data_IF_633669891771
#
_entry.id   IF_633669891771
#
_cell.length_a   1.000
_cell.length_b   1.000
_cell.length_c   1.000
_cell.angle_alpha   90.00
_cell.angle_beta   90.00
_cell.angle_gamma   90.00
#
_symmetry.space_group_name_H-M   'P 1'
#
loop_
_entity.id
_entity.type
_entity.pdbx_description
1 polymer ?
#
# COMPACT_ATOMS: atom_id res chain seq x y z
N UNK A 1 -14.56 10.54 -15.59
CA UNK A 1 -14.30 10.28 -13.90
C UNK A 1 -15.65 10.56 -12.91
N UNK A 2 -16.84 10.56 -13.93
CA UNK A 2 -17.85 10.56 -12.61
C UNK A 2 -18.15 8.89 -12.23
N UNK A 3 -18.41 8.17 -13.36
CA UNK A 3 -18.53 7.14 -13.16
C UNK A 3 -17.63 6.01 -12.16
N UNK A 4 -16.32 6.54 -11.96
CA UNK A 4 -15.22 5.97 -11.64
C UNK A 4 -15.67 6.52 -10.32
N UNK A 5 -16.02 7.47 -9.47
CA UNK A 5 -15.67 8.40 -8.57
C UNK A 5 -17.61 7.80 -7.73
N UNK A 6 -18.18 7.28 -8.70
CA UNK A 6 -19.51 6.47 -8.12
C UNK A 6 -19.44 5.44 -7.63
N UNK A 7 -18.58 4.17 -9.03
CA UNK A 7 -17.82 3.29 -8.41
C UNK A 7 -16.89 2.95 -6.97
N UNK A 8 -15.96 3.96 -6.94
CA UNK A 8 -15.02 4.68 -5.66
C UNK A 8 -15.87 4.33 -4.26
N UNK A 9 -17.10 4.82 -4.47
CA UNK A 9 -18.16 5.02 -3.28
C UNK A 9 -18.25 3.59 -2.66
N UNK A 10 -18.51 2.58 -3.51
CA UNK A 10 -18.48 0.95 -3.29
C UNK A 10 -17.67 0.12 -3.03
N UNK A 11 -16.80 0.02 -4.25
CA UNK A 11 -15.96 -0.97 -4.67
C UNK A 11 -14.53 -0.62 -4.10
N UNK A 12 -13.95 -1.23 -3.54
CA UNK A 12 -12.18 -1.24 -3.18
C UNK A 12 -11.20 -0.74 -4.06
N UNK A 13 -11.60 -1.71 -5.43
CA UNK A 13 -10.83 -1.51 -6.28
C UNK A 13 -10.93 -0.44 -7.35
N UNK A 14 -12.05 0.10 -7.22
CA UNK A 14 -12.39 1.70 -7.61
C UNK A 14 -11.82 2.33 -7.31
N UNK A 15 -11.72 2.66 -6.12
CA UNK A 15 -11.28 3.41 -5.15
C UNK A 15 -9.29 3.51 -5.38
N UNK A 16 -9.04 1.97 -5.50
CA UNK A 16 -7.49 2.01 -5.71
C UNK A 16 -7.19 2.58 -7.07
N UNK A 17 -8.24 2.45 -8.36
CA UNK A 17 -7.90 3.08 -9.54
C UNK A 17 -8.24 4.20 -9.59
N UNK A 18 -9.18 4.89 -8.42
CA UNK A 18 -9.34 6.57 -8.56
C UNK A 18 -8.13 7.11 -8.18
N UNK A 19 -7.66 6.67 -6.75
CA UNK A 19 -5.89 6.97 -6.40
C UNK A 19 -5.13 7.14 -7.20
N UNK A 20 -4.62 6.15 -7.78
CA UNK A 20 -3.62 5.92 -8.82
C UNK A 20 -3.93 7.06 -9.99
N UNK A 21 -5.58 7.38 -10.58
CA UNK A 21 -5.91 8.27 -11.63
C UNK A 21 -5.05 9.90 -11.11
N UNK A 22 -5.84 9.74 -9.48
CA UNK A 22 -5.22 11.41 -8.81
C UNK A 22 -3.96 11.43 -8.60
N UNK A 23 -2.84 10.39 -8.52
CA UNK A 23 -1.69 10.43 -8.28
C UNK A 23 -0.87 10.89 -9.32
N UNK A 24 -1.08 10.23 -10.59
CA UNK A 24 -0.70 10.77 -12.32
C UNK A 24 -1.48 11.70 -12.72
N UNK A 25 -2.39 12.53 -11.74
CA UNK A 25 -2.84 14.00 -12.41
C UNK A 25 -3.47 13.47 -13.71
N UNK A 26 -4.46 12.83 -13.37
CA UNK A 26 -5.64 12.78 -14.37
C UNK A 26 -6.40 13.93 -14.74
N UNK A 27 -7.02 14.07 -15.60
CA UNK A 27 -7.89 15.73 -16.30
C UNK A 27 -8.60 15.75 -15.64
N UNK A 28 -8.34 17.25 -15.12
CA UNK A 28 -9.48 17.77 -14.17
C UNK A 28 -10.14 17.39 -12.99
N UNK A 29 -10.66 17.96 -11.64
CA UNK A 29 -9.18 18.61 -10.91
C UNK A 29 -7.86 18.40 -10.91
N UNK A 30 -7.42 19.43 -10.25
CA UNK A 30 -6.05 19.06 -9.93
C UNK A 30 -5.66 18.30 -9.08
N UNK A 31 -4.27 17.15 -8.84
CA UNK A 31 -4.07 16.03 -8.15
C UNK A 31 -4.37 16.29 -6.66
N UNK A 32 -5.31 16.19 -5.90
CA UNK A 32 -5.39 15.93 -4.28
C UNK A 32 -4.66 15.01 -4.30
N UNK A 33 -3.82 14.71 -3.72
CA UNK A 33 -2.59 13.76 -3.00
C UNK A 33 -3.32 13.43 -1.37
N UNK A 34 -4.10 14.16 -0.95
CA UNK A 34 -4.59 13.49 0.45
C UNK A 34 -5.99 12.78 0.11
N UNK A 35 -6.51 13.47 -0.78
CA UNK A 35 -7.51 12.34 -1.71
C UNK A 35 -7.25 11.35 -2.09
N UNK A 36 -6.49 10.85 -2.84
CA UNK A 36 -5.56 10.19 -2.88
C UNK A 36 -4.93 8.92 -2.29
N UNK A 37 -4.40 9.50 -1.15
CA UNK A 37 -3.87 8.88 -0.07
C UNK A 37 -4.75 7.99 0.61
N UNK A 38 -6.19 9.10 1.08
CA UNK A 38 -7.49 8.15 2.05
C UNK A 38 -7.89 6.77 0.82
N UNK A 39 -8.09 7.31 -0.31
CA UNK A 39 -8.83 6.32 -1.37
C UNK A 39 -7.85 5.01 -1.37
N UNK A 40 -6.86 5.11 -0.94
CA UNK A 40 -5.67 4.11 -0.85
C UNK A 40 -5.87 3.22 0.24
N UNK A 41 -6.19 4.36 1.41
CA UNK A 41 -5.77 3.41 2.88
C UNK A 41 -7.18 2.47 3.20
N UNK A 42 -8.24 3.13 2.81
CA UNK A 42 -9.52 2.38 2.70
C UNK A 42 -9.90 1.63 1.43
N UNK A 43 -9.24 2.01 0.84
CA UNK A 43 -9.10 0.36 -0.20
C UNK A 43 -8.47 -0.81 0.20
N UNK A 44 -7.31 -0.68 0.87
CA UNK A 44 -5.94 -1.32 1.84
C UNK A 44 -7.05 -1.83 2.58
N UNK A 45 -7.38 -1.32 3.33
CA UNK A 45 -8.18 -1.65 4.64
C UNK A 45 -9.70 -2.67 4.19
N UNK A 46 -10.06 -2.83 3.20
CA UNK A 46 -11.10 -3.29 2.23
C UNK A 46 -10.36 -4.24 1.84
N UNK A 47 -8.90 -4.59 1.92
CA UNK A 47 -7.89 -5.88 1.20
C UNK A 47 -8.12 -6.04 -0.32
N UNK A 48 -8.23 -4.71 -0.63
CA UNK A 48 -7.57 -4.41 -2.32
C UNK A 48 -5.79 -4.27 -2.31
N UNK A 49 -5.75 -5.01 -2.82
CA UNK A 49 -4.14 -5.60 -3.23
C UNK A 49 -3.43 -4.80 -3.49
N UNK A 50 -4.08 -4.09 -4.75
CA UNK A 50 -3.54 -2.84 -5.44
C UNK A 50 -3.13 -1.89 -4.88
N UNK A 51 -3.85 -1.60 -3.56
CA UNK A 51 -3.96 -0.39 -2.83
C UNK A 51 -2.47 -0.77 -1.28
N UNK A 52 -2.80 -2.23 -1.33
CA UNK A 52 -1.47 -2.31 -0.52
C UNK A 52 -0.47 -2.30 -0.73
N UNK A 53 -0.05 -2.63 -1.69
CA UNK A 53 0.90 -2.04 -3.20
C UNK A 53 1.34 -0.78 -3.53
N UNK A 54 0.89 -0.01 -3.90
CA UNK A 54 1.10 1.31 -3.89
C UNK A 54 1.31 1.95 -2.72
N UNK A 55 0.57 1.49 -1.61
CA UNK A 55 0.76 2.43 0.15
C UNK A 55 2.23 1.68 0.66
N UNK A 56 2.66 0.57 0.18
CA UNK A 56 3.91 0.22 0.28
C UNK A 56 5.47 0.64 -0.36
N UNK A 57 4.48 1.53 -1.50
CA UNK A 57 5.45 2.18 -2.05
C UNK A 57 6.26 1.31 -3.52
N UNK A 58 6.96 1.97 -4.33
CA UNK A 58 7.18 1.03 -5.17
C UNK A 58 8.97 -0.16 -5.22
N UNK A 59 8.43 -0.98 -5.76
CA UNK A 59 9.37 -2.37 -5.95
C UNK A 59 10.83 -1.85 -7.06
N UNK A 60 10.32 -0.80 -7.66
CA UNK A 60 11.20 -0.51 -8.55
C UNK A 60 11.22 1.67 -8.75
N UNK A 61 12.12 1.86 -8.41
CA UNK A 61 11.87 3.49 -9.04
C UNK A 61 11.88 4.23 -10.43
N UNK A 62 11.53 3.33 -10.94
CA UNK A 62 10.91 3.55 -12.55
C UNK A 62 9.41 3.63 -12.50
N UNK A 63 8.77 2.83 -11.93
CA UNK A 63 7.30 2.43 -11.73
C UNK A 63 6.64 4.16 -11.05
N UNK A 64 6.08 4.94 -11.63
CA UNK A 64 5.72 6.24 -11.12
C UNK A 64 4.30 6.00 -10.45
N UNK A 65 4.21 4.66 -9.87
CA UNK A 65 3.36 4.35 -9.33
C UNK A 65 2.66 5.03 -7.43
N UNK A 66 4.09 5.71 -6.68
CA UNK A 66 4.19 5.82 -5.60
C UNK A 66 3.24 7.36 -5.31
N UNK A 67 2.85 7.50 -4.65
CA UNK A 67 2.89 8.89 -4.01
C UNK A 67 4.72 9.49 -3.26
N UNK A 68 4.96 10.08 -3.87
CA UNK A 68 6.73 10.87 -3.74
C UNK A 68 6.36 11.14 -1.83
N UNK A 69 5.34 11.89 -1.59
CA UNK A 69 5.14 12.44 -0.93
C UNK A 69 4.53 11.89 0.29
N UNK A 70 4.87 10.62 0.65
CA UNK A 70 3.87 9.66 1.44
C UNK A 70 5.24 9.11 2.27
N UNK A 71 5.12 10.01 3.66
CA UNK A 71 5.84 10.53 4.60
C UNK A 71 7.01 8.14 4.63
N UNK A 72 8.17 8.31 4.78
CA UNK A 72 9.10 6.93 5.15
C UNK A 72 8.81 6.33 6.23
N UNK A 73 8.26 6.67 7.43
CA UNK A 73 7.57 5.92 8.30
C UNK A 73 6.14 5.31 7.76
N UNK A 74 5.63 5.79 7.73
CA UNK A 74 4.24 5.42 6.63
C UNK A 74 4.51 3.94 5.86
N UNK A 75 5.14 4.53 4.91
CA UNK A 75 5.84 3.57 3.90
C UNK A 75 5.94 2.36 4.02
N UNK A 76 7.25 2.23 5.57
CA UNK A 76 8.08 1.15 5.98
C UNK A 76 6.39 0.41 6.40
N UNK A 77 5.83 1.19 7.56
CA UNK A 77 4.37 0.35 7.86
C UNK A 77 3.39 -0.60 6.92
N UNK A 78 3.35 0.37 5.71
CA UNK A 78 2.71 -0.58 4.88
C UNK A 78 3.30 -1.98 4.32
N UNK A 79 4.73 -1.82 4.06
CA UNK A 79 5.93 -2.94 3.57
C UNK A 79 5.91 -3.37 4.84
N UNK A 80 5.90 -3.51 6.14
CA UNK A 80 6.17 -4.62 6.76
C UNK A 80 4.57 -5.19 6.99
N UNK A 81 3.63 -4.42 7.10
CA UNK A 81 2.14 -5.07 6.67
C UNK A 81 2.08 -6.13 5.54
N UNK A 82 2.37 -5.65 4.18
CA UNK A 82 2.87 -6.42 3.20
C UNK A 82 3.29 -7.94 3.54
N UNK A 83 4.83 -7.76 3.91
CA UNK A 83 5.45 -9.03 3.87
C UNK A 83 4.72 -9.78 5.40
N UNK A 84 4.11 -9.29 6.13
CA UNK A 84 3.18 -10.26 6.82
C UNK A 84 2.37 -11.37 6.49
N UNK A 85 1.41 -9.97 5.73
CA UNK A 85 0.22 -10.80 4.88
C UNK A 85 1.28 -11.99 4.07
N UNK A 86 1.85 -12.00 3.47
CA UNK A 86 3.18 -12.71 2.54
C UNK A 86 3.59 -13.38 3.08
N UNK A 87 4.32 -13.33 4.43
CA UNK A 87 4.54 -14.37 5.02
C UNK A 87 3.42 -15.68 5.68
N UNK A 88 2.27 -14.83 6.09
CA UNK A 88 0.87 -16.05 6.12
C UNK A 88 0.66 -16.37 5.05
N UNK A 89 0.92 -16.64 3.80
CA UNK A 89 0.46 -17.29 2.62
C UNK A 89 -0.57 -16.12 1.92
N UNK A 90 -1.11 -14.98 2.33
CA UNK A 90 -2.01 -14.35 2.00
C UNK A 90 -1.95 -14.23 0.19
N UNK A 91 -0.92 -14.03 -0.57
CA UNK A 91 -0.75 -14.11 -1.89
C UNK A 91 -0.51 -15.47 -2.70
N UNK A 92 -1.37 -15.66 -3.32
CA UNK A 92 -1.40 -17.19 -4.19
C UNK A 92 0.20 -17.12 -4.54
N UNK A 93 0.48 -18.68 -4.81
CA UNK A 93 1.44 -18.92 -5.04
C UNK A 93 2.09 -18.35 -6.28
N UNK A 94 1.14 -17.77 -7.65
CA UNK A 94 1.36 -16.83 -8.92
C UNK A 94 2.07 -15.88 -8.40
N UNK A 95 1.86 -14.99 -6.91
CA UNK A 95 2.26 -13.52 -7.05
C UNK A 95 3.43 -13.89 -5.52
N UNK A 96 3.51 -15.18 -4.84
CA UNK A 96 4.89 -15.45 -4.08
C UNK A 96 6.07 -15.21 -5.07
N UNK A 97 5.98 -16.25 -6.50
CA UNK A 97 7.04 -16.49 -7.04
C UNK A 97 7.80 -14.70 -7.20
N UNK A 98 6.49 -13.91 -7.94
CA UNK A 98 7.10 -12.72 -8.21
C UNK A 98 7.93 -11.85 -6.99
N UNK A 99 7.41 -12.34 -5.77
CA UNK A 99 8.00 -11.55 -4.77
C UNK A 99 8.97 -12.63 -4.51
N UNK A 100 9.32 -13.48 -4.49
CA UNK A 100 10.42 -14.01 -3.89
C UNK A 100 11.47 -14.07 -4.46
N UNK A 101 11.15 -14.24 -6.37
CA UNK A 101 12.42 -13.85 -7.17
C UNK A 101 12.75 -12.90 -7.53
N UNK A 102 11.77 -11.66 -7.46
CA UNK A 102 12.56 -10.54 -7.69
C UNK A 102 13.04 -10.21 -6.18
N UNK A 103 14.44 -9.48 -6.03
CA UNK A 103 14.78 -9.20 -5.40
C UNK A 103 14.40 -8.04 -4.38
N UNK A 104 13.18 -7.63 -4.82
CA UNK A 104 12.00 -6.49 -4.68
C UNK A 104 11.02 -6.90 -4.28
N UNK A 105 11.36 -7.66 -2.70
CA UNK A 105 9.83 -7.49 -2.21
C UNK A 105 9.36 -6.27 -1.26
N UNK A 106 8.41 -5.74 -1.65
CA UNK A 106 7.92 -4.45 -0.99
C UNK A 106 8.45 -4.20 0.45
N UNK A 107 9.56 -3.44 0.77
CA UNK A 107 9.67 -3.59 2.13
C UNK A 107 11.50 -3.34 1.72
N UNK A 108 12.23 -4.22 0.83
CA UNK A 108 13.53 -4.07 0.70
C UNK A 108 13.99 -2.72 0.84
N UNK A 109 13.77 -1.64 0.18
CA UNK A 109 14.08 -0.52 -0.32
C UNK A 109 13.83 0.24 1.37
N UNK A 110 12.90 0.09 2.08
CA UNK A 110 12.90 0.51 3.38
C UNK A 110 13.53 0.23 4.33
N UNK A 111 14.58 0.26 3.81
CA UNK A 111 15.37 0.08 5.84
C UNK A 111 15.36 0.67 6.28
N UNK A 112 15.30 0.36 7.99
CA UNK A 112 15.67 1.17 8.78
C UNK A 112 16.84 2.07 8.81
N UNK A 113 18.13 1.44 7.73
CA UNK A 113 19.32 1.87 8.25
C UNK A 113 19.18 2.68 7.45
N UNK A 114 18.34 3.15 6.58
CA UNK A 114 18.09 4.52 5.94
C UNK A 114 17.75 5.59 6.04
N UNK A 115 17.09 5.35 7.61
CA UNK A 115 16.23 6.25 8.18
C UNK A 115 17.32 7.39 9.33
N UNK A 116 16.35 8.32 10.02
CA UNK A 116 16.95 8.40 10.90
C UNK A 116 16.56 7.99 12.02
N UNK A 117 17.35 8.10 13.34
CA UNK A 117 16.69 7.08 14.34
C UNK A 117 15.52 7.75 14.80
N UNK A 118 15.30 9.12 14.75
CA UNK A 118 13.10 9.17 15.23
C UNK A 118 12.34 8.81 13.88
N UNK A 119 12.78 8.73 12.82
CA UNK A 119 12.09 7.95 11.64
C UNK A 119 11.99 6.66 11.50
N UNK A 120 13.14 5.97 12.11
CA UNK A 120 12.94 4.77 12.27
C UNK A 120 12.25 3.80 13.61
N UNK A 121 12.17 4.69 14.71
CA UNK A 121 11.89 4.76 15.49
C UNK A 121 10.37 4.71 15.55
N UNK A 122 9.64 5.83 14.66
CA UNK A 122 8.22 6.11 14.02
C UNK A 122 8.05 5.02 13.39
N UNK A 123 8.62 4.64 12.67
CA UNK A 123 8.57 3.64 11.33
C UNK A 123 7.95 1.58 12.21
N UNK A 124 8.74 1.81 13.39
CA UNK A 124 8.26 0.44 13.89
C UNK A 124 7.36 1.11 14.51
N UNK A 125 6.86 1.90 15.58
CA UNK A 125 5.83 2.38 16.23
C UNK A 125 4.48 2.00 15.06
N UNK A 126 4.62 3.06 13.84
CA UNK A 126 3.61 2.65 13.56
C UNK A 126 3.30 1.34 12.23
N UNK A 127 4.37 0.74 11.84
CA UNK A 127 3.98 -0.48 11.32
C UNK A 127 3.36 -1.91 12.71
N UNK A 128 4.12 -1.89 13.78
CA UNK A 128 3.34 -2.33 15.04
C UNK A 128 1.78 -1.75 15.10
N UNK A 129 1.36 -0.63 15.29
CA UNK A 129 0.30 -0.02 15.62
C UNK A 129 -1.04 -1.11 14.47
N UNK A 130 -0.10 -0.61 12.64
CA UNK A 130 -0.91 -0.84 11.57
C UNK A 130 -1.24 -2.79 11.66
N UNK A 131 -0.24 -3.23 12.11
CA UNK A 131 -0.35 -4.89 12.01
C UNK A 131 -1.07 -5.08 13.24
N UNK A 132 -1.11 -4.96 14.48
CA UNK A 132 -1.85 -5.26 15.66
C UNK A 132 -3.76 -4.62 15.06
N UNK A 133 -3.88 -3.56 14.37
CA UNK A 133 -5.24 -3.10 14.10
C UNK A 133 -5.78 -3.90 12.83
N UNK A 134 -5.37 -4.61 12.24
CA UNK A 134 -5.82 -4.41 10.54
C UNK A 134 -5.19 -6.17 9.89
N UNK A 135 -4.29 -6.89 10.93
CA UNK A 135 -3.59 -8.34 10.14
C UNK A 135 -4.82 -8.97 10.21
N UNK A 136 -5.28 -9.24 10.91
CA UNK A 136 -6.64 -10.48 10.98
C UNK A 136 -7.85 -10.68 10.45
N UNK A 137 -7.80 -9.02 10.00
CA UNK A 137 -8.96 -8.78 9.38
C UNK A 137 -8.86 -8.45 7.69
N UNK A 138 -7.55 -8.07 7.60
CA UNK A 138 -7.56 -8.50 6.10
C UNK A 138 -6.92 -9.89 5.65
N UNK A 139 -6.75 -10.92 6.54
CA UNK A 139 -6.20 -12.01 5.96
C UNK A 139 -7.79 -12.78 5.93
N UNK A 140 -8.68 -12.30 6.86
CA UNK A 140 -10.28 -12.95 6.66
C UNK A 140 -10.63 -12.41 5.36
N UNK A 141 -10.47 -11.06 4.93
CA UNK A 141 -10.90 -10.98 3.61
C UNK A 141 -9.75 -11.06 2.07
N UNK A 142 -8.65 -11.46 2.81
CA UNK A 142 -7.65 -12.32 1.56
C UNK A 142 -8.09 -13.84 1.03
N UNK A 143 -9.12 -14.48 2.68
CA UNK A 143 -8.80 -16.13 2.66
C UNK A 143 -7.98 -16.77 2.80
N UNK A 144 -6.84 -16.02 3.70
CA UNK A 144 -5.64 -16.70 4.30
C UNK A 144 -5.69 -16.79 6.10
N UNK A 145 -6.60 -17.69 6.29
CA UNK A 145 -6.77 -18.36 7.50
C UNK A 145 -5.81 -19.06 7.79
#
# INVERSE_FOLDING_TARGET
>A
MALLRAAAATLPSARSRLADCLLRGCPTPASDLTEARQLLRDAAAAGDLSALLTLAGPTDPSHADSDPSLPPPERYAWAQFLQRLNAAGCFGAAQYSTWATSGEAPGRQSSLLAMSPADASAAQTRAAALIAAQLDRTRQLLGCE
#
